data_IF_618977989053
#
_entry.id   IF_618977989053
#
_cell.length_a   1.000
_cell.length_b   1.000
_cell.length_c   1.000
_cell.angle_alpha   90.00
_cell.angle_beta   90.00
_cell.angle_gamma   90.00
#
_symmetry.space_group_name_H-M   'P 1'
#
loop_
_entity.id
_entity.type
_entity.pdbx_description
1 polymer ?
2 non-polymer ?
3 non-polymer ?
4 water ?
#
# COMPACT_ATOMS: atom_id res chain seq x y z
N UNK A 8 -7.91 24.08 -20.75
CA UNK A 8 -8.56 22.79 -21.00
C UNK A 8 -7.57 21.64 -20.81
N UNK A 9 -8.09 20.43 -20.67
CA UNK A 9 -7.27 19.23 -20.53
C UNK A 9 -7.77 18.16 -21.49
N UNK A 10 -6.83 17.33 -21.95
CA UNK A 10 -7.17 16.25 -22.86
C UNK A 10 -7.79 15.07 -22.11
N UNK A 11 -8.43 14.20 -22.87
CA UNK A 11 -9.16 13.05 -22.32
C UNK A 11 -8.28 11.80 -22.44
N UNK A 12 -7.54 11.51 -21.38
CA UNK A 12 -6.69 10.33 -21.34
C UNK A 12 -6.47 9.93 -19.90
N UNK A 13 -5.96 8.71 -19.71
CA UNK A 13 -5.80 8.13 -18.39
C UNK A 13 -4.40 7.57 -18.21
N UNK A 14 -3.97 7.51 -16.96
CA UNK A 14 -2.74 6.82 -16.57
C UNK A 14 -3.09 5.47 -15.95
N UNK A 15 -2.32 4.45 -16.30
CA UNK A 15 -2.53 3.10 -15.78
C UNK A 15 -1.39 2.80 -14.80
N UNK A 16 -1.72 2.76 -13.51
CA UNK A 16 -0.78 2.41 -12.45
C UNK A 16 -1.18 1.08 -11.84
N UNK A 17 -0.22 0.16 -11.73
CA UNK A 17 -0.42 -1.08 -11.01
C UNK A 17 0.19 -0.95 -9.62
N UNK A 18 -0.61 -1.18 -8.59
CA UNK A 18 -0.16 -1.12 -7.20
C UNK A 18 -0.39 -2.48 -6.57
N UNK A 19 0.55 -2.91 -5.74
CA UNK A 19 0.44 -4.19 -5.04
C UNK A 19 0.40 -3.92 -3.55
N UNK A 20 -0.35 -4.77 -2.84
CA UNK A 20 -0.42 -4.74 -1.39
C UNK A 20 0.33 -5.94 -0.83
N UNK A 21 1.28 -5.68 0.07
CA UNK A 21 2.07 -6.73 0.70
C UNK A 21 2.14 -6.44 2.20
N UNK A 22 2.56 -7.45 2.95
CA UNK A 22 2.51 -7.42 4.40
C UNK A 22 2.16 -8.79 4.93
N UNK A 23 2.33 -9.01 6.23
CA UNK A 23 2.06 -10.33 6.78
C UNK A 23 0.57 -10.62 6.79
N UNK A 24 0.25 -11.91 6.93
CA UNK A 24 -1.14 -12.32 7.03
C UNK A 24 -1.79 -11.70 8.26
N UNK A 25 -2.99 -11.16 8.07
CA UNK A 25 -3.77 -10.62 9.17
C UNK A 25 -3.61 -9.14 9.44
N UNK A 26 -2.75 -8.45 8.70
CA UNK A 26 -2.54 -7.02 8.97
C UNK A 26 -3.66 -6.16 8.40
N UNK A 27 -4.48 -6.69 7.50
CA UNK A 27 -5.62 -5.95 6.97
C UNK A 27 -5.46 -5.51 5.53
N UNK A 28 -4.72 -6.27 4.74
CA UNK A 28 -4.52 -5.92 3.34
C UNK A 28 -5.82 -5.98 2.56
N UNK A 29 -6.54 -7.11 2.67
CA UNK A 29 -7.78 -7.27 1.92
C UNK A 29 -8.85 -6.28 2.38
N UNK A 30 -8.88 -5.96 3.67
CA UNK A 30 -9.86 -4.99 4.16
C UNK A 30 -9.49 -3.57 3.78
N UNK A 31 -8.20 -3.28 3.61
CA UNK A 31 -7.81 -2.00 3.03
C UNK A 31 -8.33 -1.85 1.61
N UNK A 32 -8.29 -2.94 0.83
CA UNK A 32 -8.76 -2.88 -0.55
C UNK A 32 -10.27 -2.71 -0.62
N UNK A 33 -11.02 -3.51 0.16
CA UNK A 33 -12.47 -3.41 0.13
C UNK A 33 -12.96 -2.07 0.67
N UNK A 34 -12.20 -1.47 1.59
CA UNK A 34 -12.61 -0.17 2.13
C UNK A 34 -12.39 0.94 1.10
N UNK A 35 -11.29 0.87 0.35
CA UNK A 35 -10.98 1.94 -0.60
C UNK A 35 -11.77 1.79 -1.89
N UNK A 36 -11.98 0.55 -2.35
CA UNK A 36 -12.63 0.32 -3.64
C UNK A 36 -14.14 0.15 -3.52
N UNK A 37 -14.62 -0.42 -2.43
CA UNK A 37 -16.04 -0.69 -2.28
C UNK A 37 -16.63 -0.17 -0.97
N UNK A 38 -15.82 0.46 -0.11
CA UNK A 38 -16.27 1.02 1.16
C UNK A 38 -16.99 -0.03 2.01
N UNK A 39 -16.36 -1.18 2.15
CA UNK A 39 -16.87 -2.26 3.00
C UNK A 39 -15.73 -2.86 3.79
N UNK A 40 -16.07 -3.41 4.95
CA UNK A 40 -15.09 -3.98 5.86
C UNK A 40 -15.71 -5.18 6.55
N UNK A 41 -14.94 -6.26 6.68
CA UNK A 41 -15.45 -7.51 7.22
C UNK A 41 -14.56 -7.99 8.35
N UNK A 42 -15.17 -8.38 9.46
CA UNK A 42 -14.46 -9.04 10.57
C UNK A 42 -14.28 -10.51 10.19
N UNK A 43 -13.10 -10.84 9.66
CA UNK A 43 -12.79 -12.18 9.19
C UNK A 43 -13.84 -12.70 8.23
N UNK A 49 -10.42 -15.99 -7.34
CA UNK A 49 -11.11 -15.07 -6.46
C UNK A 49 -10.86 -13.61 -6.81
N UNK A 50 -11.13 -12.71 -5.85
CA UNK A 50 -10.91 -11.28 -6.07
C UNK A 50 -9.41 -11.02 -6.09
N UNK A 51 -8.83 -11.06 -7.29
CA UNK A 51 -7.39 -10.91 -7.43
C UNK A 51 -6.96 -9.46 -7.29
N UNK A 52 -7.65 -8.55 -7.98
CA UNK A 52 -7.35 -7.13 -7.89
C UNK A 52 -8.63 -6.34 -8.12
N UNK A 53 -8.56 -5.05 -7.79
CA UNK A 53 -9.65 -4.12 -8.04
C UNK A 53 -9.07 -2.82 -8.57
N UNK A 54 -9.89 -2.09 -9.33
CA UNK A 54 -9.47 -0.85 -9.97
C UNK A 54 -10.39 0.28 -9.54
N UNK A 55 -9.80 1.38 -9.10
CA UNK A 55 -10.51 2.62 -8.83
C UNK A 55 -9.77 3.76 -9.50
N UNK A 56 -10.52 4.64 -10.17
CA UNK A 56 -9.97 5.77 -10.89
C UNK A 56 -10.28 7.05 -10.14
N UNK A 57 -9.25 7.87 -9.93
CA UNK A 57 -9.39 9.10 -9.17
C UNK A 57 -8.47 10.17 -9.77
N UNK A 58 -8.72 11.42 -9.39
CA UNK A 58 -8.03 12.57 -9.96
C UNK A 58 -6.81 12.90 -9.13
N UNK A 59 -5.64 12.91 -9.77
CA UNK A 59 -4.38 13.25 -9.10
C UNK A 59 -3.85 14.50 -9.78
N UNK A 60 -3.86 15.63 -9.08
CA UNK A 60 -3.35 16.88 -9.62
C UNK A 60 -3.93 17.22 -11.00
N UNK A 61 -5.24 17.11 -11.14
CA UNK A 61 -5.91 17.43 -12.38
C UNK A 61 -5.97 16.30 -13.39
N UNK A 62 -5.11 15.31 -13.30
CA UNK A 62 -5.07 14.21 -14.25
C UNK A 62 -5.84 13.02 -13.72
N UNK A 63 -6.35 12.20 -14.63
CA UNK A 63 -7.10 10.99 -14.26
C UNK A 63 -6.15 9.81 -14.21
N UNK A 64 -6.13 9.12 -13.07
CA UNK A 64 -5.21 8.01 -12.83
C UNK A 64 -6.04 6.76 -12.51
N UNK A 65 -5.90 5.74 -13.35
CA UNK A 65 -6.56 4.46 -13.14
C UNK A 65 -5.63 3.55 -12.34
N UNK A 66 -5.93 3.37 -11.05
CA UNK A 66 -5.09 2.58 -10.16
C UNK A 66 -5.62 1.15 -10.12
N UNK A 67 -4.79 0.20 -10.53
CA UNK A 67 -5.10 -1.23 -10.45
C UNK A 67 -4.38 -1.78 -9.24
N UNK A 68 -5.12 -2.04 -8.17
CA UNK A 68 -4.57 -2.40 -6.87
C UNK A 68 -4.72 -3.90 -6.66
N UNK A 69 -3.60 -4.59 -6.54
CA UNK A 69 -3.58 -6.04 -6.38
C UNK A 69 -3.58 -6.42 -4.89
N UNK A 70 -4.17 -7.57 -4.60
CA UNK A 70 -4.23 -8.10 -3.24
C UNK A 70 -4.07 -9.61 -3.29
N UNK A 71 -3.50 -10.17 -2.22
CA UNK A 71 -3.24 -11.59 -2.17
C UNK A 71 -4.52 -12.36 -1.89
N UNK A 72 -4.44 -13.68 -2.10
CA UNK A 72 -5.48 -14.61 -1.67
C UNK A 72 -5.16 -15.24 -0.32
N UNK A 73 -4.20 -14.67 0.41
CA UNK A 73 -3.84 -15.15 1.73
C UNK A 73 -2.68 -16.13 1.77
N UNK A 74 -2.03 -16.39 0.64
CA UNK A 74 -0.95 -17.38 0.61
C UNK A 74 0.28 -16.92 1.36
N UNK A 75 0.44 -15.61 1.58
CA UNK A 75 1.60 -15.10 2.33
C UNK A 75 1.62 -15.59 3.77
N UNK A 76 0.54 -16.21 4.25
CA UNK A 76 0.54 -16.77 5.59
C UNK A 76 1.52 -17.93 5.72
N UNK A 77 1.71 -18.70 4.64
CA UNK A 77 2.51 -19.91 4.70
C UNK A 77 3.62 -20.00 3.68
N UNK A 78 3.64 -19.15 2.65
CA UNK A 78 4.69 -19.20 1.65
C UNK A 78 4.96 -17.80 1.14
N UNK A 79 6.03 -17.68 0.35
CA UNK A 79 6.41 -16.40 -0.22
C UNK A 79 5.61 -16.10 -1.49
N UNK A 80 5.29 -14.83 -1.69
CA UNK A 80 4.52 -14.41 -2.86
C UNK A 80 5.40 -14.53 -4.10
N UNK A 81 4.83 -15.10 -5.17
CA UNK A 81 5.58 -15.36 -6.39
C UNK A 81 5.99 -14.04 -7.06
N UNK A 82 6.89 -14.16 -8.05
CA UNK A 82 7.41 -12.98 -8.72
C UNK A 82 6.37 -12.30 -9.60
N UNK A 83 5.48 -13.08 -10.21
CA UNK A 83 4.50 -12.50 -11.14
C UNK A 83 3.57 -11.51 -10.45
N UNK A 84 3.40 -11.61 -9.13
CA UNK A 84 2.54 -10.67 -8.42
C UNK A 84 3.08 -9.26 -8.50
N UNK A 85 4.40 -9.10 -8.43
CA UNK A 85 5.01 -7.77 -8.43
C UNK A 85 5.22 -7.21 -9.83
N UNK A 86 5.21 -8.05 -10.87
CA UNK A 86 5.59 -7.60 -12.20
C UNK A 86 4.63 -6.54 -12.71
N UNK A 87 5.20 -5.44 -13.21
CA UNK A 87 4.43 -4.34 -13.74
C UNK A 87 4.00 -3.30 -12.71
N UNK A 88 4.21 -3.56 -11.42
CA UNK A 88 3.74 -2.65 -10.39
C UNK A 88 4.63 -1.41 -10.32
N UNK A 89 3.99 -0.24 -10.25
CA UNK A 89 4.71 1.02 -10.09
C UNK A 89 4.74 1.46 -8.63
N UNK A 90 3.80 1.02 -7.80
CA UNK A 90 3.81 1.37 -6.40
C UNK A 90 3.43 0.16 -5.56
N UNK A 91 3.75 0.26 -4.27
CA UNK A 91 3.50 -0.83 -3.35
C UNK A 91 3.22 -0.28 -1.95
N UNK A 92 2.24 -0.87 -1.28
CA UNK A 92 1.94 -0.58 0.11
C UNK A 92 2.42 -1.75 0.97
N UNK A 93 3.30 -1.47 1.91
CA UNK A 93 3.71 -2.44 2.92
C UNK A 93 2.87 -2.18 4.15
N UNK A 94 1.95 -3.10 4.44
CA UNK A 94 1.01 -2.96 5.55
C UNK A 94 1.49 -3.78 6.72
N UNK A 95 1.47 -3.18 7.90
CA UNK A 95 1.74 -3.89 9.15
C UNK A 95 0.62 -3.59 10.14
N UNK A 96 0.63 -4.33 11.24
CA UNK A 96 -0.34 -4.17 12.31
C UNK A 96 0.33 -3.39 13.44
N UNK A 97 -0.20 -2.20 13.74
CA UNK A 97 0.36 -1.39 14.82
C UNK A 97 0.25 -2.10 16.15
N UNK A 98 -0.62 -3.10 16.26
CA UNK A 98 -0.79 -3.87 17.49
C UNK A 98 0.01 -5.17 17.50
N UNK A 99 0.79 -5.44 16.46
CA UNK A 99 1.57 -6.67 16.36
C UNK A 99 3.01 -6.30 15.98
N UNK A 100 3.93 -6.47 16.93
CA UNK A 100 5.33 -6.13 16.69
C UNK A 100 5.91 -6.98 15.56
N UNK A 101 5.56 -8.25 15.54
CA UNK A 101 6.05 -9.17 14.53
C UNK A 101 5.79 -8.65 13.12
N UNK A 102 4.58 -8.18 12.87
CA UNK A 102 4.22 -7.66 11.57
C UNK A 102 5.05 -6.44 11.19
N UNK A 103 5.50 -5.67 12.19
CA UNK A 103 6.36 -4.52 11.91
C UNK A 103 7.79 -4.96 11.66
N UNK A 104 8.26 -5.97 12.40
CA UNK A 104 9.60 -6.49 12.17
C UNK A 104 9.74 -7.12 10.78
N UNK A 105 8.64 -7.58 10.21
CA UNK A 105 8.67 -8.20 8.88
C UNK A 105 8.78 -7.19 7.76
N UNK A 106 8.73 -5.89 8.06
CA UNK A 106 8.81 -4.86 7.02
C UNK A 106 10.11 -5.01 6.24
N UNK A 107 11.21 -5.35 6.92
CA UNK A 107 12.48 -5.56 6.24
C UNK A 107 12.39 -6.73 5.28
N UNK A 108 11.65 -7.78 5.66
CA UNK A 108 11.46 -8.92 4.75
C UNK A 108 10.72 -8.50 3.50
N UNK A 109 9.68 -7.68 3.65
CA UNK A 109 8.93 -7.21 2.48
C UNK A 109 9.76 -6.25 1.63
N UNK A 110 10.65 -5.49 2.26
CA UNK A 110 11.58 -4.68 1.48
C UNK A 110 12.53 -5.56 0.68
N UNK A 111 12.95 -6.69 1.26
CA UNK A 111 13.75 -7.66 0.51
C UNK A 111 12.95 -8.24 -0.65
N UNK A 112 11.68 -8.56 -0.43
CA UNK A 112 10.84 -9.08 -1.49
C UNK A 112 10.75 -8.11 -2.67
N UNK A 113 10.58 -6.82 -2.37
CA UNK A 113 10.46 -5.82 -3.42
C UNK A 113 11.76 -5.69 -4.21
N UNK A 114 12.90 -5.64 -3.51
CA UNK A 114 14.18 -5.56 -4.20
C UNK A 114 14.44 -6.80 -5.05
N UNK A 115 13.88 -7.94 -4.66
CA UNK A 115 14.16 -9.20 -5.33
C UNK A 115 13.27 -9.44 -6.54
N UNK A 116 11.99 -9.09 -6.47
CA UNK A 116 11.08 -9.37 -7.58
C UNK A 116 10.36 -8.20 -8.22
N UNK A 117 10.39 -7.03 -7.59
CA UNK A 117 9.69 -5.87 -8.13
C UNK A 117 10.64 -4.97 -8.92
N UNK A 118 10.07 -4.00 -9.61
CA UNK A 118 10.84 -3.05 -10.39
C UNK A 118 11.84 -2.32 -9.49
N UNK A 119 13.00 -2.00 -10.07
CA UNK A 119 14.09 -1.43 -9.27
C UNK A 119 13.74 -0.07 -8.68
N UNK A 120 12.84 0.67 -9.33
CA UNK A 120 12.48 2.01 -8.90
C UNK A 120 11.01 2.09 -8.48
N UNK A 121 10.47 1.00 -7.94
CA UNK A 121 9.11 1.02 -7.42
C UNK A 121 9.05 1.97 -6.23
N UNK A 122 7.94 2.66 -6.08
CA UNK A 122 7.73 3.63 -4.99
C UNK A 122 6.96 2.94 -3.89
N UNK A 123 7.48 2.99 -2.67
CA UNK A 123 7.00 2.19 -1.56
C UNK A 123 6.40 3.11 -0.49
N UNK A 124 5.30 2.66 0.11
CA UNK A 124 4.67 3.36 1.21
C UNK A 124 4.43 2.38 2.35
N UNK A 125 4.80 2.78 3.56
CA UNK A 125 4.61 1.96 4.75
C UNK A 125 3.31 2.37 5.43
N UNK A 126 2.41 1.41 5.62
CA UNK A 126 1.07 1.67 6.15
C UNK A 126 0.93 0.95 7.47
N UNK A 127 0.61 1.70 8.52
CA UNK A 127 0.32 1.13 9.82
C UNK A 127 -1.16 1.00 10.08
N UNK A 128 -1.72 -0.18 9.80
CA UNK A 128 -3.16 -0.36 9.83
C UNK A 128 -3.65 -0.62 11.26
N UNK A 129 -4.98 -0.63 11.40
CA UNK A 129 -5.65 -0.91 12.67
C UNK A 129 -5.30 0.13 13.73
N UNK A 130 -5.30 1.40 13.33
CA UNK A 130 -5.07 2.49 14.27
C UNK A 130 -6.17 2.63 15.30
N UNK A 131 -7.29 1.92 15.13
CA UNK A 131 -8.39 1.98 16.09
C UNK A 131 -8.10 1.19 17.36
N UNK A 132 -7.14 0.28 17.33
CA UNK A 132 -6.79 -0.52 18.51
C UNK A 132 -5.66 0.17 19.29
N UNK A 133 -5.97 1.38 19.76
CA UNK A 133 -4.97 2.17 20.47
C UNK A 133 -4.63 1.58 21.84
N UNK A 134 -5.57 0.84 22.44
CA UNK A 134 -5.27 0.16 23.70
C UNK A 134 -4.28 -0.99 23.51
N UNK A 135 -4.10 -1.47 22.28
CA UNK A 135 -3.20 -2.57 21.98
C UNK A 135 -1.98 -2.14 21.17
N UNK A 136 -1.69 -0.85 21.13
CA UNK A 136 -0.61 -0.35 20.29
C UNK A 136 0.73 -0.89 20.76
N UNK A 137 1.42 -1.61 19.86
CA UNK A 137 2.75 -2.13 20.13
C UNK A 137 3.86 -1.39 19.42
N UNK A 138 3.56 -0.76 18.28
CA UNK A 138 4.54 -0.03 17.49
C UNK A 138 4.18 1.45 17.55
N UNK A 139 4.99 2.30 18.18
CA UNK A 139 4.68 3.73 18.21
C UNK A 139 4.80 4.35 16.83
N UNK A 140 3.94 5.35 16.57
CA UNK A 140 3.93 6.03 15.29
C UNK A 140 5.30 6.60 14.95
N UNK A 141 6.00 7.14 15.95
CA UNK A 141 7.29 7.78 15.68
C UNK A 141 8.35 6.78 15.27
N UNK A 142 8.29 5.55 15.76
CA UNK A 142 9.28 4.55 15.37
C UNK A 142 9.15 4.18 13.90
N UNK A 143 7.91 3.93 13.45
CA UNK A 143 7.70 3.55 12.05
C UNK A 143 7.85 4.74 11.11
N UNK A 144 7.44 5.93 11.55
CA UNK A 144 7.63 7.12 10.73
C UNK A 144 9.11 7.43 10.54
N UNK A 145 9.91 7.28 11.60
CA UNK A 145 11.35 7.45 11.49
C UNK A 145 11.96 6.39 10.59
N UNK A 146 11.50 5.15 10.72
CA UNK A 146 12.01 4.06 9.88
C UNK A 146 11.67 4.30 8.41
N UNK A 147 10.49 4.88 8.14
CA UNK A 147 10.07 5.11 6.76
C UNK A 147 10.95 6.16 6.09
N UNK A 148 11.20 7.27 6.77
CA UNK A 148 12.09 8.30 6.22
C UNK A 148 13.51 7.79 6.07
N UNK A 149 13.94 6.94 7.01
CA UNK A 149 15.28 6.35 6.91
C UNK A 149 15.44 5.53 5.64
N UNK A 150 14.38 4.82 5.24
CA UNK A 150 14.40 3.98 4.05
C UNK A 150 13.68 4.62 2.87
N UNK A 151 13.42 5.93 2.95
CA UNK A 151 12.79 6.69 1.87
C UNK A 151 11.47 6.06 1.43
N UNK A 152 10.63 5.77 2.41
CA UNK A 152 9.29 5.27 2.20
C UNK A 152 8.29 6.34 2.62
N UNK A 153 7.19 6.46 1.88
CA UNK A 153 6.09 7.25 2.40
C UNK A 153 5.42 6.49 3.52
N UNK A 154 4.71 7.23 4.38
CA UNK A 154 4.21 6.64 5.61
C UNK A 154 2.89 7.26 6.03
N UNK A 155 2.00 6.41 6.54
CA UNK A 155 0.80 6.85 7.22
C UNK A 155 0.27 5.69 8.06
N UNK A 156 -0.44 6.02 9.11
CA UNK A 156 -1.24 5.05 9.82
C UNK A 156 -2.66 5.10 9.27
N UNK A 157 -3.37 3.98 9.39
CA UNK A 157 -4.71 3.89 8.83
C UNK A 157 -5.54 2.92 9.65
N UNK A 158 -6.84 2.94 9.38
CA UNK A 158 -7.77 1.99 9.99
C UNK A 158 -8.80 1.61 8.94
N UNK A 159 -8.68 0.40 8.39
CA UNK A 159 -9.70 -0.09 7.47
C UNK A 159 -11.04 -0.24 8.17
N UNK A 160 -11.03 -0.46 9.48
CA UNK A 160 -12.27 -0.63 10.23
C UNK A 160 -13.05 0.67 10.30
N UNK A 161 -12.38 1.78 10.65
CA UNK A 161 -13.03 3.06 10.85
C UNK A 161 -12.85 4.01 9.68
N UNK A 162 -12.21 3.57 8.59
CA UNK A 162 -11.99 4.33 7.37
C UNK A 162 -11.01 5.50 7.54
N UNK A 163 -10.27 5.55 8.64
CA UNK A 163 -9.36 6.66 8.88
C UNK A 163 -8.12 6.52 8.01
N UNK A 164 -7.82 7.56 7.23
CA UNK A 164 -6.62 7.66 6.39
C UNK A 164 -6.55 6.56 5.33
N UNK A 165 -7.64 5.86 5.06
CA UNK A 165 -7.61 4.81 4.04
C UNK A 165 -7.47 5.43 2.66
N UNK A 166 -8.35 6.37 2.32
CA UNK A 166 -8.21 7.09 1.06
C UNK A 166 -6.90 7.88 1.01
N UNK A 167 -6.40 8.27 2.18
CA UNK A 167 -5.15 9.01 2.25
C UNK A 167 -3.97 8.10 1.89
N UNK A 168 -4.01 6.86 2.35
CA UNK A 168 -2.92 5.93 2.06
C UNK A 168 -2.81 5.65 0.56
N UNK A 169 -3.94 5.59 -0.14
CA UNK A 169 -3.88 5.32 -1.57
C UNK A 169 -3.64 6.60 -2.37
N UNK A 170 -4.24 7.72 -1.94
CA UNK A 170 -4.04 8.98 -2.65
C UNK A 170 -2.62 9.48 -2.51
N UNK A 171 -2.02 9.32 -1.33
CA UNK A 171 -0.65 9.80 -1.12
C UNK A 171 0.33 9.07 -2.02
N UNK A 172 0.16 7.76 -2.18
CA UNK A 172 1.08 6.99 -3.01
C UNK A 172 0.94 7.36 -4.49
N UNK A 173 -0.29 7.39 -4.98
CA UNK A 173 -0.51 7.71 -6.40
C UNK A 173 -0.07 9.13 -6.73
N UNK A 174 -0.28 10.07 -5.80
CA UNK A 174 0.16 11.44 -6.02
C UNK A 174 1.69 11.51 -6.09
N UNK A 175 2.37 10.77 -5.20
CA UNK A 175 3.83 10.75 -5.24
C UNK A 175 4.35 10.07 -6.50
N UNK A 176 3.65 9.03 -6.96
CA UNK A 176 4.08 8.34 -8.17
C UNK A 176 3.98 9.28 -9.38
N UNK A 177 2.86 9.99 -9.51
CA UNK A 177 2.67 10.89 -10.64
C UNK A 177 3.72 12.00 -10.63
N UNK A 178 3.95 12.61 -9.47
CA UNK A 178 4.90 13.72 -9.40
C UNK A 178 6.33 13.25 -9.56
N UNK A 179 6.68 12.11 -8.97
CA UNK A 179 8.03 11.57 -9.13
C UNK A 179 8.30 11.17 -10.57
N UNK A 180 7.29 10.64 -11.26
CA UNK A 180 7.42 10.36 -12.68
C UNK A 180 7.62 11.66 -13.46
N UNK A 181 6.69 12.60 -13.32
CA UNK A 181 6.81 13.88 -14.01
C UNK A 181 8.16 14.54 -13.72
N UNK A 182 8.52 14.66 -12.44
CA UNK A 182 9.81 15.25 -12.09
C UNK A 182 10.97 14.52 -12.75
N UNK A 183 10.85 13.19 -12.89
CA UNK A 183 11.87 12.43 -13.61
C UNK A 183 11.83 12.72 -15.11
N UNK A 184 10.68 13.17 -15.63
CA UNK A 184 10.53 13.39 -17.07
C UNK A 184 11.27 14.63 -17.57
N UNK A 185 11.56 15.60 -16.71
CA UNK A 185 12.24 16.81 -17.19
C UNK A 185 13.76 16.61 -17.17
N UNK A 186 14.20 15.42 -17.57
CA UNK A 186 15.62 15.16 -17.83
C UNK A 186 16.11 16.04 -18.98
X LIG B 1 -4.87 -9.57 5.33
X LIG B 1 -3.62 -8.70 5.32
X LIG B 1 -4.45 -11.00 5.56
X LIG B 1 -5.60 -9.42 4.03
X LIG B 1 -5.80 -9.11 6.55
X LIG B 1 -7.40 -9.05 6.41
X LIG B 1 -7.85 -7.90 5.55
X LIG B 1 -7.95 -10.36 5.90
X LIG B 1 -7.83 -8.81 7.95
X LIG B 1 -7.58 -9.84 8.91
X LIG B 1 -8.36 -9.51 10.16
X LIG B 1 -7.96 -8.22 10.61
X LIG B 1 -9.85 -9.43 9.84
X LIG B 1 -10.59 -10.22 10.75
X LIG B 1 -10.22 -7.97 10.01
X LIG B 1 -11.48 -7.85 10.68
X LIG B 1 -9.10 -7.39 10.86
X LIG B 1 -8.83 -5.99 10.47
X LIG B 1 -8.45 -5.54 9.27
X LIG B 1 -8.29 -4.18 9.28
X LIG B 1 -8.56 -3.76 10.53
X LIG B 1 -8.59 -2.46 11.24
X LIG B 1 -8.30 -1.40 10.64
X LIG B 1 -8.93 -2.46 12.54
X LIG B 1 -9.24 -3.58 13.20
X LIG B 1 -9.57 -3.50 14.51
X LIG B 1 -9.23 -4.81 12.62
X LIG B 1 -8.91 -4.96 11.31
X LIG C 1 -5.85 -10.94 2.57
X LIG D 1 11.38 -13.49 -2.43
#
# INVERSE_FOLDING_TARGET
>A
MADNSDDYSYDYEYLYKIVLIGDSGVGKSNLLSRFTRDEFNLESRSTIGVEFATRTLEIDGKRVKAQIWDTAGQERYRAITSAYYRGAVGALIVYDIAKTESYESVSRWLKELKEHADANIIIELVGNKSDLDHLRAVPTEEAKNFAMENNLLFTEASALSSDNVDLSFHQLLKNIYEMISKHQLENNDSKQTNTAGGPTISLTPAPQEKKNKNNGXLLLRH
>B hetero
1 GDP PB O1B O2B O3B O3A PA O1A O2A O5' C5' C4' O4' C3' O3' C2' O2' C1' N9 C8 N7 C5 C6 O6 N1 C2 N2 N3 C4
>C hetero
1 ZN ZN
>D hetero
1 ZN ZN
#
